data_IF_416576893369
#
_entry.id   IF_416576893369
#
_cell.length_a   1.000
_cell.length_b   1.000
_cell.length_c   1.000
_cell.angle_alpha   90.00
_cell.angle_beta   90.00
_cell.angle_gamma   90.00
#
_symmetry.space_group_name_H-M   'P 1'
#
loop_
_entity.id
_entity.type
_entity.pdbx_description
1 polymer ?
#
# COMPACT_ATOMS: atom_id res chain seq x y z
N UNK A 1 10.21 22.77 4.58
CA UNK A 1 11.50 22.18 4.75
C UNK A 1 12.06 22.80 3.72
N UNK A 2 13.73 23.43 3.61
CA UNK A 2 14.56 23.80 2.50
C UNK A 2 15.77 22.64 2.37
N UNK A 3 15.74 22.26 1.51
CA UNK A 3 17.13 21.49 0.99
C UNK A 3 17.99 22.21 -0.25
N UNK A 4 19.08 23.46 -0.02
CA UNK A 4 19.62 23.38 -0.87
C UNK A 4 20.90 22.54 -1.87
N UNK A 5 20.55 22.83 -3.01
CA UNK A 5 21.45 22.06 -4.30
C UNK A 5 22.64 22.34 -4.07
N UNK A 6 23.23 23.74 -3.66
CA UNK A 6 24.39 24.76 -3.83
C UNK A 6 25.19 23.94 -2.26
N UNK A 7 25.07 23.22 -2.09
CA UNK A 7 26.25 22.58 -1.15
C UNK A 7 26.97 21.44 -1.57
N UNK A 8 27.81 20.65 -0.48
CA UNK A 8 28.89 20.15 -0.68
C UNK A 8 28.60 19.05 -1.16
N UNK A 9 27.43 17.77 -0.98
CA UNK A 9 26.78 16.85 -1.24
C UNK A 9 25.48 17.18 -2.14
N UNK A 10 25.58 18.42 -3.10
CA UNK A 10 24.67 18.74 -3.72
C UNK A 10 24.48 17.73 -5.07
N UNK A 11 25.07 17.17 -5.68
CA UNK A 11 24.70 16.14 -6.63
C UNK A 11 24.06 14.66 -6.13
N UNK A 12 24.50 14.66 -4.65
CA UNK A 12 23.35 13.38 -3.42
C UNK A 12 21.78 14.17 -3.46
N UNK A 13 22.29 15.53 -3.77
CA UNK A 13 20.30 15.85 -3.37
C UNK A 13 19.58 15.86 -4.99
N UNK A 14 20.57 16.38 -5.65
CA UNK A 14 20.08 16.44 -6.89
C UNK A 14 19.39 15.05 -7.71
N UNK A 15 20.25 13.68 -7.28
CA UNK A 15 20.19 12.59 -7.68
C UNK A 15 19.16 12.00 -6.65
N UNK A 16 18.48 12.04 -5.40
CA UNK A 16 17.61 11.53 -4.14
C UNK A 16 16.58 12.61 -4.97
N UNK A 17 16.31 13.37 -5.28
CA UNK A 17 15.39 15.04 -5.07
C UNK A 17 14.92 15.18 -6.99
N UNK A 18 15.36 13.94 -7.43
CA UNK A 18 15.54 14.02 -9.05
C UNK A 18 14.15 14.46 -9.44
N UNK A 19 13.10 15.47 -9.85
CA UNK A 19 12.32 15.49 -10.47
C UNK A 19 11.71 14.66 -11.77
N UNK A 20 12.98 14.95 -13.32
CA UNK A 20 13.06 14.86 -13.84
C UNK A 20 14.01 13.90 -14.53
N UNK A 21 14.00 12.35 -14.70
CA UNK A 21 15.21 11.16 -14.86
C UNK A 21 15.63 11.43 -16.12
N UNK A 22 17.46 11.87 -16.26
CA UNK A 22 17.98 11.59 -17.23
C UNK A 22 18.71 10.67 -17.24
N UNK A 23 18.84 9.95 -18.42
CA UNK A 23 20.14 8.94 -18.18
C UNK A 23 20.86 8.33 -19.60
N UNK A 24 21.77 8.22 -19.61
CA UNK A 24 23.16 8.20 -20.60
C UNK A 24 22.34 6.54 -21.55
N UNK A 25 22.14 5.56 -20.63
CA UNK A 25 21.10 4.34 -21.27
C UNK A 25 20.33 3.68 -20.50
N UNK A 26 19.45 3.63 -20.89
CA UNK A 26 17.71 2.83 -19.91
C UNK A 26 18.61 1.52 -19.30
N UNK A 27 19.62 0.54 -20.18
CA UNK A 27 19.99 -0.82 -19.49
C UNK A 27 20.56 -0.04 -18.15
N UNK A 28 20.07 -0.95 -17.08
CA UNK A 28 20.88 -1.13 -15.52
C UNK A 28 20.72 -2.30 -15.29
N UNK A 29 21.53 -2.68 -14.26
CA UNK A 29 21.26 -3.76 -13.00
C UNK A 29 20.01 -3.27 -11.95
N UNK A 30 19.72 -2.50 -11.86
CA UNK A 30 18.87 -1.43 -10.75
C UNK A 30 17.87 -0.78 -11.34
N UNK A 31 16.75 0.09 -11.06
CA UNK A 31 15.99 0.50 -11.12
C UNK A 31 16.48 2.04 -11.45
N UNK A 32 15.48 2.91 -12.20
CA UNK A 32 16.12 4.04 -12.76
C UNK A 32 15.39 5.26 -12.45
N UNK A 33 14.50 4.78 -10.79
CA UNK A 33 14.21 6.20 -10.19
C UNK A 33 13.93 6.19 -8.70
N UNK A 34 15.09 6.58 -8.17
CA UNK A 34 14.91 7.40 -6.36
C UNK A 34 14.54 8.02 -5.96
N UNK A 35 13.78 9.17 -6.30
CA UNK A 35 13.43 10.28 -5.85
C UNK A 35 12.37 10.01 -4.17
N UNK A 36 13.22 10.81 -3.56
CA UNK A 36 12.93 10.30 -2.00
C UNK A 36 11.39 11.00 -1.69
N UNK A 37 11.42 12.06 -2.71
CA UNK A 37 9.77 12.62 -2.10
C UNK A 37 8.83 11.77 -2.45
N UNK A 38 8.42 10.98 -3.43
CA UNK A 38 7.57 9.97 -4.03
C UNK A 38 7.78 8.58 -3.27
N UNK A 39 9.10 7.95 -2.83
CA UNK A 39 9.44 7.20 -1.62
C UNK A 39 8.73 7.26 -0.57
N UNK A 40 8.56 8.93 -0.12
CA UNK A 40 7.90 9.13 1.45
C UNK A 40 6.41 9.82 1.36
N UNK A 41 5.87 9.61 -0.10
CA UNK A 41 4.88 10.38 -0.29
C UNK A 41 4.93 11.59 0.02
N UNK A 42 5.94 12.40 -0.07
CA UNK A 42 5.84 13.95 0.46
C UNK A 42 5.41 15.10 -0.66
N UNK A 43 4.64 16.22 -0.76
CA UNK A 43 4.47 17.31 -1.92
C UNK A 43 5.81 18.07 -1.75
N UNK A 44 6.82 17.99 -2.36
CA UNK A 44 8.16 18.65 -2.73
C UNK A 44 8.26 19.34 -4.27
N UNK A 45 8.53 20.65 -4.39
CA UNK A 45 9.13 21.34 -5.61
C UNK A 45 10.43 21.45 -5.65
N UNK A 46 11.05 21.40 -6.69
CA UNK A 46 12.20 21.72 -7.39
C UNK A 46 11.81 23.20 -7.58
N UNK A 47 13.14 24.11 -7.21
CA UNK A 47 12.98 25.64 -7.91
C UNK A 47 14.61 25.55 -8.17
N UNK A 48 14.73 26.51 -9.26
CA UNK A 48 15.72 26.94 -9.57
C UNK A 48 16.72 27.81 -9.06
N UNK A 49 15.93 28.85 -8.39
CA UNK A 49 16.17 29.69 -8.34
C UNK A 49 16.51 29.50 -6.54
N UNK A 50 17.27 29.67 -5.72
CA UNK A 50 18.15 30.18 -4.75
C UNK A 50 16.58 30.60 -3.41
N UNK A 51 15.92 30.07 -2.70
CA UNK A 51 15.57 30.34 -1.69
C UNK A 51 16.24 30.68 -0.59
N UNK A 52 16.10 32.25 -0.37
CA UNK A 52 16.31 32.56 1.09
C UNK A 52 15.02 32.60 2.04
N UNK A 53 14.98 31.32 2.70
CA UNK A 53 14.10 31.63 4.16
C UNK A 53 14.72 32.91 4.94
N UNK A 54 13.59 33.49 5.06
CA UNK A 54 13.63 34.53 6.28
C UNK A 54 13.70 34.41 7.81
N UNK A 55 15.08 34.61 8.22
CA UNK A 55 15.16 34.19 9.91
C UNK A 55 14.83 33.07 10.58
N UNK A 56 15.72 32.04 10.40
CA UNK A 56 16.43 31.47 12.32
C UNK A 56 16.60 30.45 11.12
N UNK A 57 18.37 29.88 11.85
CA UNK A 57 18.91 28.42 12.33
C UNK A 57 18.23 28.13 13.47
N UNK A 58 16.81 27.94 13.29
CA UNK A 58 16.47 26.95 14.72
C UNK A 58 17.43 25.66 15.03
N UNK A 59 18.22 26.00 15.39
CA UNK A 59 18.90 24.62 15.79
C UNK A 59 18.28 24.39 17.38
N UNK A 60 17.09 24.45 17.31
CA UNK A 60 16.42 23.45 18.06
C UNK A 60 16.82 22.33 17.32
N UNK A 61 17.12 21.34 17.90
CA UNK A 61 16.99 19.89 17.93
C UNK A 61 15.18 19.87 17.23
N UNK A 62 15.19 19.56 15.93
CA UNK A 62 14.03 19.46 15.32
C UNK A 62 13.19 18.67 16.85
N UNK A 63 12.33 18.99 17.71
CA UNK A 63 11.77 18.00 18.73
C UNK A 63 10.85 17.07 18.10
N UNK A 64 11.41 16.10 17.54
CA UNK A 64 11.08 15.24 16.89
C UNK A 64 10.24 14.20 18.38
N UNK A 65 10.21 14.40 19.49
CA UNK A 65 9.59 14.21 20.26
C UNK A 65 8.32 15.20 20.00
N UNK A 66 7.23 14.20 19.48
CA UNK A 66 5.98 14.55 19.72
C UNK A 66 5.55 14.75 21.19
N UNK A 67 5.64 15.31 22.00
CA UNK A 67 5.21 14.96 23.61
C UNK A 67 4.21 13.98 23.44
N UNK A 68 3.60 12.89 24.20
CA UNK A 68 2.84 12.20 24.42
C UNK A 68 1.68 12.57 25.48
N UNK A 69 0.83 13.16 25.93
CA UNK A 69 0.67 13.44 27.02
C UNK A 69 0.35 12.65 28.03
N UNK A 70 0.71 12.65 29.31
CA UNK A 70 0.39 11.76 30.53
C UNK A 70 -0.97 11.36 30.11
N UNK A 71 -1.52 10.01 30.63
CA UNK A 71 -2.64 9.25 31.18
C UNK A 71 -3.65 10.35 31.81
N UNK A 72 -5.08 10.55 31.62
CA UNK A 72 -5.92 10.94 32.14
C UNK A 72 -6.50 10.33 33.13
N UNK A 73 -6.45 9.73 34.33
CA UNK A 73 -7.62 8.50 34.66
C UNK A 73 -8.75 9.21 35.25
N UNK A 74 -9.00 10.68 34.79
CA UNK A 74 -10.42 11.15 35.31
C UNK A 74 -10.99 11.77 34.07
N UNK A 75 -10.56 11.00 32.77
CA UNK A 75 -10.80 11.55 31.52
C UNK A 75 -9.99 10.61 30.33
N UNK A 76 -10.94 9.99 29.55
CA UNK A 76 -12.67 9.78 29.50
C UNK A 76 -12.99 8.43 28.67
N UNK A 77 -14.65 8.65 28.31
CA UNK A 77 -14.94 7.22 27.55
C UNK A 77 -13.86 6.46 26.67
N UNK A 78 -13.21 7.35 25.72
CA UNK A 78 -12.16 6.67 24.81
C UNK A 78 -11.30 7.37 24.77
N UNK A 79 -10.72 7.04 23.37
CA UNK A 79 -9.42 7.74 22.90
C UNK A 79 -9.77 7.99 21.35
N UNK A 80 -8.98 8.37 20.43
CA UNK A 80 -9.29 8.79 18.80
C UNK A 80 -8.18 9.15 18.87
N UNK A 81 -7.42 8.19 17.79
CA UNK A 81 -6.35 8.00 17.00
C UNK A 81 -6.50 8.61 15.49
N UNK A 82 -6.16 9.98 14.98
CA UNK A 82 -6.59 10.52 13.44
C UNK A 82 -5.35 8.95 12.80
N UNK A 83 -5.58 8.51 11.81
CA UNK A 83 -5.50 7.69 10.77
C UNK A 83 -4.75 8.35 9.50
N UNK A 84 -3.35 8.84 9.40
CA UNK A 84 -2.69 9.41 8.70
C UNK A 84 -0.97 8.91 8.07
N UNK A 85 -0.65 8.07 8.83
CA UNK A 85 0.49 7.67 8.56
C UNK A 85 1.04 6.19 8.73
N UNK A 86 1.97 5.86 8.80
CA UNK A 86 2.67 4.29 9.16
C UNK A 86 2.19 3.80 10.36
N UNK A 87 2.73 4.87 11.30
CA UNK A 87 2.91 5.11 13.03
C UNK A 87 1.68 4.78 13.71
N UNK A 88 0.67 5.37 13.19
CA UNK A 88 -0.43 5.03 13.39
C UNK A 88 -0.88 3.39 13.19
N UNK A 89 -0.48 2.96 12.06
CA UNK A 89 -0.92 1.40 11.94
C UNK A 89 0.14 0.53 12.76
N UNK A 90 1.41 1.29 13.20
CA UNK A 90 1.80 0.60 14.16
C UNK A 90 1.61 0.23 15.58
N UNK A 91 0.78 1.85 15.84
CA UNK A 91 0.12 1.88 16.87
C UNK A 91 -1.23 1.06 17.56
N UNK A 92 -1.79 0.80 16.25
CA UNK A 92 -3.05 -0.41 16.18
C UNK A 92 -2.76 -1.72 16.31
N UNK A 93 -1.42 -1.46 15.41
CA UNK A 93 -0.82 -3.70 16.04
C UNK A 93 -0.54 -3.30 17.37
N UNK A 94 0.25 -2.44 18.02
CA UNK A 94 0.45 -2.36 19.56
C UNK A 94 -1.11 -2.64 20.38
N UNK A 95 -1.93 -2.01 20.08
CA UNK A 95 -3.27 -2.02 20.23
C UNK A 95 -4.01 -3.42 20.61
N UNK A 96 -3.65 -3.73 19.29
CA UNK A 96 -4.53 -5.33 18.87
C UNK A 96 -3.81 -6.36 19.43
N UNK A 97 -2.39 -6.49 19.59
CA UNK A 97 -1.61 -7.36 20.41
C UNK A 97 -1.56 -7.30 21.55
N UNK A 98 -1.69 -6.29 22.41
CA UNK A 98 -2.41 -5.98 23.56
C UNK A 98 -3.06 -7.09 23.74
N UNK A 99 -4.62 -7.32 23.28
CA UNK A 99 -5.87 -7.15 23.10
C UNK A 99 -6.95 -6.35 23.23
N UNK A 100 -6.27 -5.19 23.37
CA UNK A 100 -7.74 -3.76 23.43
C UNK A 100 -8.67 -4.06 21.90
N UNK A 101 -9.58 -3.55 22.41
CA UNK A 101 -10.91 -3.99 21.29
C UNK A 101 -10.99 -2.44 20.99
N UNK A 102 -11.16 -2.45 19.15
CA UNK A 102 -10.82 -0.92 18.80
C UNK A 102 -11.61 -1.18 17.84
N UNK A 103 -11.89 -0.03 17.59
CA UNK A 103 -12.79 0.65 16.25
C UNK A 103 -12.85 1.14 14.99
N UNK A 104 -12.93 1.59 13.96
CA UNK A 104 -12.55 2.80 13.20
C UNK A 104 -13.71 3.03 12.73
N UNK A 105 -13.51 4.36 11.97
CA UNK A 105 -15.04 5.11 11.61
C UNK A 105 -14.53 5.12 9.80
N UNK A 106 -15.22 4.77 9.21
CA UNK A 106 -15.37 4.59 7.55
C UNK A 106 -15.56 6.10 7.17
N UNK A 107 -16.38 7.31 8.06
CA UNK A 107 -16.49 8.46 7.39
C UNK A 107 -15.58 9.51 8.37
N UNK A 108 -14.66 10.83 7.60
CA UNK A 108 -14.41 11.29 8.29
C UNK A 108 -15.78 12.20 9.26
N UNK A 109 -15.09 12.47 10.56
CA UNK A 109 -15.95 13.27 11.56
C UNK A 109 -15.42 14.10 12.19
N UNK A 110 -16.23 15.24 13.13
CA UNK A 110 -15.10 15.92 13.69
C UNK A 110 -15.60 15.72 15.03
N UNK A 111 -14.76 15.65 16.19
CA UNK A 111 -15.27 16.24 17.95
C UNK A 111 -13.86 16.74 18.73
N UNK A 112 -14.34 17.35 19.43
CA UNK A 112 -13.55 17.77 20.46
C UNK A 112 -12.76 18.99 20.28
N UNK A 113 -13.05 19.36 18.89
CA UNK A 113 -12.87 20.89 17.93
C UNK A 113 -11.76 20.11 17.29
N UNK A 114 -11.48 18.97 16.99
CA UNK A 114 -10.40 18.33 15.94
C UNK A 114 -11.05 17.39 14.82
N UNK A 115 -10.94 17.10 13.55
CA UNK A 115 -11.28 16.77 12.57
C UNK A 115 -10.37 15.35 12.21
N UNK A 116 -11.08 14.70 12.19
CA UNK A 116 -10.18 13.21 12.10
C UNK A 116 -11.21 12.17 10.39
N UNK A 117 -9.97 11.95 9.77
CA UNK A 117 -10.13 11.64 8.20
C UNK A 117 -11.01 10.48 8.83
N UNK A 118 -11.21 9.88 7.79
CA UNK A 118 -11.84 8.12 7.54
C UNK A 118 -10.75 7.48 7.87
N UNK A 119 -11.20 6.04 8.18
CA UNK A 119 -9.97 5.49 9.20
C UNK A 119 -9.70 5.58 10.48
N UNK A 120 -9.98 6.66 10.97
CA UNK A 120 -9.58 7.24 12.08
C UNK A 120 -10.04 6.19 13.40
N UNK A 121 -9.20 5.70 14.75
CA UNK A 121 -9.19 4.40 15.31
C UNK A 121 -9.96 4.97 16.75
N UNK A 122 -10.99 4.52 17.01
CA UNK A 122 -11.61 4.88 18.20
C UNK A 122 -11.38 3.76 19.05
N UNK A 123 -11.19 4.02 20.68
CA UNK A 123 -10.92 3.01 21.60
C UNK A 123 -11.30 3.49 23.02
N UNK A 124 -12.52 2.62 22.88
CA UNK A 124 -13.45 2.88 24.41
C UNK A 124 -13.17 1.94 25.03
N UNK A 125 -13.41 2.43 26.63
CA UNK A 125 -13.10 1.93 27.95
C UNK A 125 -14.66 0.80 27.82
N UNK A 126 -15.06 1.28 27.38
CA UNK A 126 -16.46 0.05 27.69
C UNK A 126 -16.42 -1.11 26.91
N UNK A 127 -15.51 -0.83 25.69
CA UNK A 127 -15.44 -2.20 24.80
C UNK A 127 -14.54 -2.40 25.55
N UNK A 128 -13.64 -2.67 26.92
CA UNK A 128 -12.17 -3.25 26.98
C UNK A 128 -12.34 -3.23 28.45
N UNK A 129 -13.50 -3.76 29.27
CA UNK A 129 -13.66 -4.23 30.35
C UNK A 129 -12.65 -5.16 31.19
N UNK A 130 -11.95 -5.77 30.19
CA UNK A 130 -10.58 -6.66 30.83
C UNK A 130 -9.34 -6.13 31.01
N UNK A 131 -9.68 -4.07 31.21
CA UNK A 131 -8.08 -3.23 31.31
C UNK A 131 -9.20 -2.23 32.39
N UNK A 132 -9.06 -2.58 33.67
CA UNK A 132 -9.83 -1.87 34.59
C UNK A 132 -8.76 -0.72 34.95
N UNK A 133 -9.64 0.38 35.74
CA UNK A 133 -8.80 1.29 36.01
C UNK A 133 -7.56 2.11 35.50
N UNK A 134 -6.25 2.26 36.11
CA UNK A 134 -5.38 2.66 35.04
C UNK A 134 -4.75 1.91 34.17
N UNK A 135 -4.92 0.08 33.75
CA UNK A 135 -4.51 -0.50 32.99
C UNK A 135 -4.88 -0.38 31.51
N UNK A 136 -6.01 0.07 31.44
CA UNK A 136 -6.60 0.89 29.56
C UNK A 136 -5.98 1.93 29.29
N UNK A 137 -5.41 3.09 30.35
CA UNK A 137 -4.52 4.07 30.01
C UNK A 137 -3.36 3.79 30.13
N UNK A 138 -2.63 2.43 30.41
CA UNK A 138 -1.00 2.04 30.33
C UNK A 138 -1.31 1.37 29.14
N UNK A 139 -1.83 0.46 28.49
CA UNK A 139 -2.50 0.14 27.23
C UNK A 139 -2.83 0.62 26.06
N UNK A 140 -3.43 1.86 26.50
CA UNK A 140 -3.66 2.72 25.21
C UNK A 140 -2.07 3.29 25.20
N UNK A 141 -1.92 4.02 25.87
CA UNK A 141 -0.14 4.52 26.14
C UNK A 141 0.91 4.29 25.58
N UNK A 142 0.91 3.11 26.01
CA UNK A 142 2.43 2.13 25.71
C UNK A 142 2.87 2.07 24.20
N UNK A 143 1.52 2.20 23.20
CA UNK A 143 2.22 1.97 21.70
C UNK A 143 2.01 3.24 21.22
N UNK A 144 1.54 4.13 21.68
CA UNK A 144 1.35 5.89 21.38
C UNK A 144 2.89 6.85 21.75
N UNK A 145 3.55 6.23 22.77
CA UNK A 145 4.80 6.50 23.51
C UNK A 145 6.08 6.39 22.79
N UNK A 146 5.62 4.46 22.17
CA UNK A 146 6.88 3.86 21.10
C UNK A 146 6.87 4.44 20.23
N UNK A 147 5.49 4.69 19.35
CA UNK A 147 5.31 5.22 17.91
C UNK A 147 5.21 6.56 17.57
N UNK A 148 5.22 7.62 18.78
CA UNK A 148 5.56 9.01 19.38
C UNK A 148 4.00 9.77 18.40
N UNK A 149 3.12 8.95 18.68
CA UNK A 149 1.73 9.68 17.86
C UNK A 149 0.87 9.95 19.06
N UNK A 150 -0.10 11.37 19.03
CA UNK A 150 -0.87 11.19 19.97
C UNK A 150 -2.09 10.54 20.01
N UNK A 151 -3.53 10.41 20.70
CA UNK A 151 -4.88 9.92 20.53
C UNK A 151 -5.01 10.52 21.70
N UNK A 152 -6.34 11.44 21.10
CA UNK A 152 -7.01 12.70 21.82
C UNK A 152 -7.93 11.90 22.60
N UNK A 153 -7.92 12.30 23.44
CA UNK A 153 -9.10 12.11 24.84
C UNK A 153 -10.61 12.29 24.05
N UNK A 154 -11.85 11.62 24.42
CA UNK A 154 -13.14 12.14 24.55
C UNK A 154 -13.99 11.43 25.31
N UNK A 155 -14.64 12.76 25.32
CA UNK A 155 -15.75 12.42 26.94
C UNK A 155 -16.86 11.52 26.75
N UNK A 156 -17.66 11.44 25.31
CA UNK A 156 -18.53 11.10 24.62
C UNK A 156 -18.46 10.44 23.56
N UNK A 157 -19.61 9.75 23.66
CA UNK A 157 -19.87 9.02 22.15
C UNK A 157 -20.08 9.83 20.95
N UNK A 158 -20.69 11.08 21.19
CA UNK A 158 -21.89 11.99 20.28
C UNK A 158 -20.21 13.14 19.92
N UNK A 159 -20.63 12.88 18.42
CA UNK A 159 -19.54 13.72 17.44
C UNK A 159 -20.26 14.97 17.39
N UNK A 160 -19.48 16.20 16.96
CA UNK A 160 -19.80 17.27 16.70
C UNK A 160 -20.61 17.55 15.51
N UNK A 161 -19.75 16.59 14.30
CA UNK A 161 -19.92 16.45 13.21
C UNK A 161 -19.87 15.07 12.25
N UNK A 162 -20.69 14.55 11.46
CA UNK A 162 -20.11 13.48 11.11
C UNK A 162 -21.40 12.52 11.83
N UNK A 163 -20.81 10.97 11.80
CA UNK A 163 -22.03 9.93 12.51
C UNK A 163 -21.16 9.85 13.97
N UNK A 164 -22.36 9.51 15.00
CA UNK A 164 -22.18 8.99 16.36
C UNK A 164 -20.92 7.47 15.87
N UNK A 165 -20.69 7.82 17.48
CA UNK A 165 -19.49 6.04 17.66
C UNK A 165 -20.23 4.77 17.75
N UNK A 166 -21.85 5.02 17.78
CA UNK A 166 -22.86 4.18 17.74
C UNK A 166 -23.24 3.98 16.22
N UNK A 167 -22.92 4.59 15.37
CA UNK A 167 -23.54 4.34 14.08
C UNK A 167 -22.85 3.29 13.49
N UNK A 168 -23.63 2.95 12.43
CA UNK A 168 -23.08 1.63 11.33
C UNK A 168 -21.77 1.87 10.74
N UNK A 169 -21.15 3.19 10.68
CA UNK A 169 -20.49 3.57 9.67
C UNK A 169 -19.21 3.70 10.60
N UNK A 170 -19.24 3.31 12.04
CA UNK A 170 -18.44 2.87 13.04
C UNK A 170 -18.04 1.41 13.37
N UNK A 171 -17.00 1.10 12.81
CA UNK A 171 -16.95 -0.48 12.75
C UNK A 171 -16.18 -0.97 14.05
N UNK A 172 -16.71 -2.41 14.64
CA UNK A 172 -15.45 -2.89 15.57
C UNK A 172 -14.43 -3.75 14.57
N UNK A 173 -12.93 -3.42 14.73
CA UNK A 173 -11.86 -4.41 14.52
C UNK A 173 -11.24 -5.62 15.41
N UNK A 174 -11.81 -6.70 14.45
CA UNK A 174 -11.49 -7.96 15.22
C UNK A 174 -10.12 -8.12 14.73
N UNK A 175 -8.80 -8.65 15.42
CA UNK A 175 -8.17 -8.25 15.23
C UNK A 175 -7.54 -9.47 13.47
N UNK A 176 -7.03 -9.15 12.53
CA UNK A 176 -7.02 -10.19 11.62
C UNK A 176 -6.17 -11.67 11.84
N UNK A 177 -6.16 -12.54 11.78
CA UNK A 177 -5.27 -13.30 12.18
C UNK A 177 -4.73 -13.89 10.06
N UNK A 178 -3.25 -13.70 9.93
CA UNK A 178 -3.00 -13.29 8.54
C UNK A 178 -2.05 -14.60 8.49
N UNK A 179 -1.77 -14.89 6.94
CA UNK A 179 -1.25 -16.00 6.38
C UNK A 179 -0.06 -14.95 5.45
N UNK A 180 0.71 -15.86 5.06
CA UNK A 180 1.29 -15.08 3.93
C UNK A 180 1.96 -16.73 3.28
N UNK A 181 1.76 -16.36 1.59
CA UNK A 181 2.38 -17.86 0.92
C UNK A 181 3.90 -17.25 0.91
N UNK A 182 4.49 -18.52 0.87
CA UNK A 182 5.93 -18.63 0.58
C UNK A 182 6.22 -19.69 -0.14
N UNK A 183 7.74 -20.19 -0.70
CA UNK A 183 8.26 -20.98 -1.09
C UNK A 183 7.56 -21.20 -3.19
N UNK A 184 7.40 -22.83 -3.54
CA UNK A 184 7.36 -22.56 -4.83
C UNK A 184 6.50 -22.06 -5.79
N UNK A 185 7.41 -21.02 -6.76
CA UNK A 185 6.13 -20.44 -7.68
C UNK A 185 5.61 -18.56 -6.77
N UNK A 186 6.63 -18.64 -5.22
CA UNK A 186 6.34 -17.15 -5.22
C UNK A 186 8.15 -16.41 -5.47
N UNK A 187 8.42 -15.23 -5.48
CA UNK A 187 9.47 -14.68 -5.51
C UNK A 187 10.17 -14.08 -3.80
N UNK A 188 11.13 -14.76 -3.65
CA UNK A 188 11.73 -14.86 -2.71
C UNK A 188 12.04 -13.31 -1.73
N UNK A 189 12.33 -12.38 -2.60
CA UNK A 189 12.24 -10.92 -2.51
C UNK A 189 11.05 -10.61 -2.35
N UNK A 190 10.01 -10.21 -2.70
CA UNK A 190 8.61 -9.99 -2.73
C UNK A 190 7.75 -11.06 -1.13
N UNK A 191 8.23 -12.45 -0.76
CA UNK A 191 8.13 -12.74 0.22
C UNK A 191 8.86 -12.25 1.31
N UNK A 192 10.26 -12.52 1.14
CA UNK A 192 11.12 -11.56 2.32
C UNK A 192 10.27 -10.00 3.15
N UNK A 193 10.56 -9.47 2.33
CA UNK A 193 10.26 -8.07 2.31
C UNK A 193 8.46 -7.55 2.87
N UNK A 194 7.66 -8.67 2.85
CA UNK A 194 6.46 -8.38 3.25
C UNK A 194 6.26 -9.32 4.53
N UNK A 195 6.93 -10.27 4.56
CA UNK A 195 7.66 -10.88 6.00
C UNK A 195 8.39 -9.63 7.22
N UNK A 196 9.24 -9.41 6.24
CA UNK A 196 9.96 -7.98 7.08
C UNK A 196 9.08 -6.97 7.63
N UNK A 197 8.06 -6.53 6.70
CA UNK A 197 6.81 -5.71 7.06
C UNK A 197 6.16 -5.85 8.23
N UNK A 198 5.48 -7.02 7.88
CA UNK A 198 4.47 -7.46 9.35
C UNK A 198 5.61 -7.49 10.03
N UNK A 199 6.90 -8.26 10.56
CA UNK A 199 7.80 -8.54 12.02
C UNK A 199 8.10 -7.36 12.24
N UNK A 200 8.66 -6.46 11.36
CA UNK A 200 9.88 -5.39 11.82
C UNK A 200 9.53 -4.36 11.86
N UNK A 201 8.67 -4.01 10.82
CA UNK A 201 7.77 -2.57 10.45
C UNK A 201 6.71 -2.18 11.36
N UNK A 202 5.74 -3.12 10.67
CA UNK A 202 4.23 -3.18 11.46
C UNK A 202 3.96 -3.41 12.60
N UNK A 203 4.89 -4.69 13.36
CA UNK A 203 5.07 -5.33 14.68
C UNK A 203 3.71 -5.99 14.75
N UNK A 204 3.25 -6.55 13.68
CA UNK A 204 2.03 -7.53 13.53
C UNK A 204 2.33 -8.69 13.44
N UNK A 205 1.64 -10.23 13.97
CA UNK A 205 1.70 -11.66 13.93
C UNK A 205 1.76 -11.51 12.22
N UNK A 206 2.13 -12.76 11.67
CA UNK A 206 1.87 -13.34 10.74
C UNK A 206 2.09 -14.50 10.28
N UNK A 207 1.80 -15.85 9.85
CA UNK A 207 1.97 -16.85 9.59
C UNK A 207 2.27 -17.28 8.09
N UNK A 208 3.98 -18.27 8.38
CA UNK A 208 4.72 -18.42 6.95
C UNK A 208 3.72 -19.62 6.25
N UNK A 209 2.80 -19.82 5.24
CA UNK A 209 2.33 -21.36 4.62
C UNK A 209 3.14 -21.48 3.47
N UNK A 210 4.18 -22.73 3.49
CA UNK A 210 4.63 -23.17 2.19
C UNK A 210 3.42 -23.50 1.27
N UNK A 211 3.40 -22.99 0.14
CA UNK A 211 3.20 -23.39 -1.21
C UNK A 211 2.59 -25.00 -1.70
N UNK A 212 3.28 -25.72 -1.02
CA UNK A 212 3.44 -27.37 -1.16
C UNK A 212 2.56 -27.79 0.11
N UNK A 213 2.14 -26.70 1.30
CA UNK A 213 1.37 -27.65 2.27
C UNK A 213 -0.11 -26.83 2.23
N UNK A 214 -0.25 -25.82 0.90
CA UNK A 214 -1.45 -25.21 0.87
C UNK A 214 -2.87 -26.15 0.74
N UNK A 215 -2.73 -27.10 0.18
CA UNK A 215 -3.74 -28.15 0.03
C UNK A 215 -4.36 -28.61 1.39
N UNK A 216 -3.29 -28.69 2.69
CA UNK A 216 -3.74 -29.47 3.73
C UNK A 216 -4.11 -28.52 4.78
N UNK A 217 -4.15 -26.73 4.54
CA UNK A 217 -4.54 -25.95 5.44
C UNK A 217 -5.31 -25.40 5.81
N UNK A 218 -6.36 -25.58 7.09
CA UNK A 218 -7.71 -25.04 7.21
C UNK A 218 -7.39 -23.56 7.06
N UNK A 219 -8.10 -22.75 5.91
CA UNK A 219 -8.06 -21.95 5.75
C UNK A 219 -8.97 -21.25 6.41
N UNK A 220 -10.14 -21.65 7.10
CA UNK A 220 -11.24 -21.12 8.46
C UNK A 220 -10.41 -20.26 9.51
N UNK A 221 -9.11 -20.90 9.42
CA UNK A 221 -7.73 -20.11 10.74
C UNK A 221 -7.77 -19.01 10.23
N UNK A 222 -7.71 -18.21 9.02
CA UNK A 222 -7.00 -16.79 8.76
C UNK A 222 -7.91 -16.29 8.16
N UNK A 223 -8.13 -14.91 8.23
CA UNK A 223 -8.82 -14.24 7.85
C UNK A 223 -8.35 -13.40 6.35
N UNK A 224 -6.95 -13.28 6.36
CA UNK A 224 -6.42 -12.63 5.35
C UNK A 224 -5.03 -13.57 5.39
N UNK A 225 -4.93 -13.77 3.72
CA UNK A 225 -3.93 -14.30 2.66
C UNK A 225 -3.28 -13.44 2.30
N UNK A 226 -1.99 -13.41 1.90
CA UNK A 226 -1.22 -12.22 1.17
C UNK A 226 -0.35 -13.44 0.52
N UNK A 227 -0.50 -13.14 -1.12
CA UNK A 227 0.03 -13.44 -2.31
C UNK A 227 1.21 -12.77 -2.54
N UNK A 228 2.74 -12.51 -2.14
CA UNK A 228 3.83 -11.59 -2.57
C UNK A 228 3.84 -12.08 -4.29
N UNK A 229 4.48 -11.32 -4.53
CA UNK A 229 5.01 -11.28 -6.01
C UNK A 229 4.86 -13.24 -6.34
N UNK A 230 4.64 -13.37 -7.45
CA UNK A 230 4.89 -15.16 -7.78
C UNK A 230 3.96 -15.39 -9.08
N UNK A 231 4.74 -16.91 -9.31
CA UNK A 231 3.59 -17.59 -10.81
C UNK A 231 2.48 -17.97 -10.63
N UNK A 232 2.51 -18.86 -9.30
CA UNK A 232 1.85 -19.93 -8.46
C UNK A 232 1.02 -20.75 -9.49
N UNK A 233 1.72 -20.98 -10.69
CA UNK A 233 1.58 -22.09 -11.30
C UNK A 233 1.01 -23.12 -10.69
N UNK A 234 1.49 -23.83 -9.88
CA UNK A 234 1.79 -25.34 -9.22
C UNK A 234 0.36 -24.83 -8.01
N UNK A 235 -0.03 -23.72 -7.84
CA UNK A 235 -0.84 -23.90 -6.50
C UNK A 235 -2.19 -24.06 -7.41
N UNK A 236 -1.89 -22.72 -8.17
CA UNK A 236 -3.73 -22.85 -9.25
C UNK A 236 -4.28 -24.12 -9.77
N UNK A 237 -3.33 -24.77 -10.45
CA UNK A 237 -3.45 -26.03 -10.81
C UNK A 237 -3.91 -27.05 -9.94
N UNK A 238 -4.76 -28.05 -10.28
CA UNK A 238 -5.61 -29.14 -9.92
C UNK A 238 -6.65 -28.77 -8.68
N UNK A 239 -7.46 -27.43 -8.67
CA UNK A 239 -8.43 -27.16 -8.20
C UNK A 239 -7.90 -25.69 -7.28
N UNK A 240 -6.98 -25.70 -6.94
CA UNK A 240 -6.65 -24.74 -5.71
C UNK A 240 -6.63 -23.57 -6.14
N UNK A 241 -7.01 -22.76 -7.35
CA UNK A 241 -7.97 -21.55 -7.65
C UNK A 241 -9.44 -21.99 -7.38
N UNK A 242 -10.03 -22.70 -7.29
CA UNK A 242 -11.12 -23.07 -7.00
C UNK A 242 -11.29 -22.92 -5.26
N UNK A 243 -10.31 -23.23 -4.34
CA UNK A 243 -10.33 -23.73 -3.42
C UNK A 243 -9.83 -22.14 -2.76
N UNK A 244 -9.36 -21.32 -3.39
CA UNK A 244 -9.04 -19.81 -2.70
C UNK A 244 -10.48 -19.12 -2.61
N UNK A 245 -10.72 -19.43 -4.06
CA UNK A 245 -12.55 -18.54 -4.07
C UNK A 245 -13.15 -19.08 -3.40
N UNK A 246 -13.18 -19.88 -3.16
CA UNK A 246 -14.68 -20.69 -1.72
C UNK A 246 -14.43 -20.35 -0.60
N UNK A 247 -12.99 -20.46 -0.09
CA UNK A 247 -12.55 -19.34 1.08
C UNK A 247 -12.63 -18.11 0.94
N UNK A 248 -12.42 -17.01 0.04
CA UNK A 248 -12.53 -15.69 -0.27
C UNK A 248 -14.19 -15.54 -0.08
N UNK A 249 -14.87 -16.55 -1.06
CA UNK A 249 -16.92 -16.29 -0.69
C UNK A 249 -17.45 -16.59 0.57
N UNK A 250 -16.35 -17.46 1.55
CA UNK A 250 -16.40 -17.36 2.89
C UNK A 250 -16.53 -16.69 4.01
N UNK A 251 -15.39 -14.96 3.65
CA UNK A 251 -15.15 -14.16 4.25
C UNK A 251 -13.68 -13.45 4.17
N UNK A 252 -13.20 -14.44 3.38
CA UNK A 252 -11.57 -14.41 3.58
C UNK A 252 -11.55 -13.09 2.41
N UNK A 253 -9.95 -12.53 2.98
CA UNK A 253 -9.67 -11.79 2.18
C UNK A 253 -8.10 -12.04 1.41
N UNK A 254 -7.99 -11.99 0.39
CA UNK A 254 -6.81 -12.36 -0.50
C UNK A 254 -6.24 -11.21 -0.83
N UNK A 255 -4.87 -11.21 -0.71
CA UNK A 255 -3.92 -9.58 -1.21
C UNK A 255 -3.33 -10.05 -2.05
N UNK A 256 -2.75 -10.08 -3.49
CA UNK A 256 -1.94 -9.97 -4.65
C UNK A 256 -0.93 -9.33 -4.67
N UNK A 257 -0.26 -9.38 -5.01
CA UNK A 257 0.94 -8.05 -5.32
C UNK A 257 1.41 -8.70 -6.52
N UNK A 258 1.46 -7.56 -7.34
CA UNK A 258 2.54 -7.65 -8.75
C UNK A 258 1.93 -8.97 -9.38
N UNK A 259 3.00 -9.68 -9.73
CA UNK A 259 3.26 -11.10 -10.49
C UNK A 259 1.54 -11.64 -9.95
N UNK A 260 1.40 -11.71 -8.79
CA UNK A 260 0.58 -12.68 -8.26
C UNK A 260 -0.90 -11.81 -8.86
N UNK A 261 -1.10 -11.08 -8.91
CA UNK A 261 -2.10 -10.69 -9.34
C UNK A 261 -2.78 -10.98 -10.78
N UNK A 262 -1.16 -10.93 -11.57
CA UNK A 262 -1.27 -11.34 -12.88
C UNK A 262 -1.54 -12.90 -12.92
N UNK A 263 -1.25 -13.34 -11.73
CA UNK A 263 -1.41 -14.48 -12.39
C UNK A 263 -3.09 -15.13 -11.34
N UNK A 264 -3.55 -14.65 -11.10
CA UNK A 264 -5.11 -14.37 -10.77
C UNK A 264 -6.16 -14.09 -11.66
N UNK A 265 -5.62 -13.04 -12.55
CA UNK A 265 -6.04 -12.76 -13.33
C UNK A 265 -6.32 -13.55 -14.30
N UNK A 266 -5.17 -14.44 -14.43
CA UNK A 266 -5.58 -16.09 -15.63
C UNK A 266 -6.71 -17.42 -15.27
N UNK A 267 -6.76 -16.65 -14.52
CA UNK A 267 -7.74 -17.90 -13.63
C UNK A 267 -9.34 -17.91 -13.61
N UNK A 268 -10.36 -18.51 -13.95
CA UNK A 268 -11.43 -18.21 -14.12
C UNK A 268 -12.06 -17.67 -12.95
N UNK A 269 -12.85 -16.54 -13.36
CA UNK A 269 -13.74 -16.36 -11.63
C UNK A 269 -13.00 -15.13 -11.23
N UNK A 270 -12.22 -14.90 -11.24
CA UNK A 270 -11.21 -13.15 -10.89
C UNK A 270 -11.41 -11.72 -11.95
N UNK A 271 -11.95 -11.08 -11.27
CA UNK A 271 -12.11 -10.02 -12.37
C UNK A 271 -11.54 -8.86 -12.83
N UNK A 272 -10.14 -9.22 -12.87
CA UNK A 272 -9.22 -8.52 -13.53
C UNK A 272 -8.53 -9.05 -14.93
N UNK A 273 -8.88 -8.01 -15.57
CA UNK A 273 -8.25 -8.07 -17.01
C UNK A 273 -7.14 -7.84 -17.62
N UNK A 274 -6.10 -8.28 -18.30
CA UNK A 274 -4.74 -7.54 -18.94
C UNK A 274 -5.48 -6.95 -20.13
N UNK A 275 -4.42 -5.87 -19.96
CA UNK A 275 -4.36 -4.33 -21.27
C UNK A 275 -3.73 -5.38 -22.23
N UNK A 276 -4.50 -5.07 -23.62
CA UNK A 276 -4.30 -6.00 -24.83
C UNK A 276 -2.98 -5.19 -25.07
N UNK A 277 -1.71 -5.40 -25.32
CA UNK A 277 -0.25 -4.90 -25.93
C UNK A 277 -0.08 -4.57 -27.35
N UNK A 278 -0.17 -3.71 -28.14
CA UNK A 278 0.56 -3.74 -29.76
C UNK A 278 0.83 -4.68 -30.01
N UNK A 279 1.48 -5.98 -29.21
CA UNK A 279 2.03 -6.99 -29.45
C UNK A 279 1.30 -8.01 -29.56
N UNK A 280 0.39 -7.92 -29.27
CA UNK A 280 -1.34 -9.28 -29.28
C UNK A 280 -2.04 -8.93 -30.41
N UNK A 281 -1.84 -7.67 -30.90
CA UNK A 281 -2.49 -7.66 -32.58
C UNK A 281 -1.94 -8.54 -33.37
N UNK A 282 -2.50 -9.03 -34.31
CA UNK A 282 -1.77 -9.61 -35.41
C UNK A 282 -0.87 -9.06 -36.23
N UNK A 283 0.66 -9.44 -35.64
CA UNK A 283 1.66 -8.39 -36.38
C UNK A 283 1.65 -8.57 -38.28
N UNK A 284 1.24 -7.53 -38.20
CA UNK A 284 1.38 -7.12 -40.02
C UNK A 284 2.51 -8.17 -40.55
N UNK A 285 2.27 -9.11 -41.68
CA UNK A 285 2.94 -9.92 -42.46
C UNK A 285 4.41 -9.57 -42.43
N UNK A 286 4.57 -8.18 -43.27
CA UNK A 286 5.41 -7.43 -43.31
C UNK A 286 6.26 -6.72 -41.64
N UNK A 287 5.94 -6.66 -40.88
CA UNK A 287 6.37 -6.48 -39.33
C UNK A 287 7.04 -7.76 -38.98
N UNK A 288 6.31 -8.67 -38.89
CA UNK A 288 7.09 -9.91 -38.75
C UNK A 288 8.03 -10.43 -39.49
N UNK A 289 7.97 -10.36 -40.63
CA UNK A 289 9.03 -10.96 -41.54
C UNK A 289 10.48 -9.85 -41.14
N UNK A 290 9.94 -8.61 -40.60
CA UNK A 290 11.22 -7.36 -40.54
C UNK A 290 11.51 -7.75 -39.12
N UNK A 291 10.55 -8.46 -38.31
CA UNK A 291 11.29 -9.08 -36.65
C UNK A 291 12.44 -10.01 -37.32
N UNK A 292 11.61 -11.52 -37.87
CA UNK A 292 12.66 -12.90 -38.31
C UNK A 292 13.80 -12.43 -39.26
N UNK A 293 14.11 -11.06 -39.89
CA UNK A 293 15.20 -10.49 -39.97
C UNK A 293 15.98 -9.42 -39.00
N UNK A 294 15.48 -9.98 -38.11
CA UNK A 294 16.64 -8.70 -36.90
C UNK A 294 17.64 -8.55 -36.99
N UNK A 295 18.78 -7.78 -37.02
CA UNK A 295 19.89 -7.87 -36.76
C UNK A 295 20.37 -7.64 -35.35
N UNK A 296 21.34 -8.95 -35.21
CA UNK A 296 21.90 -8.98 -33.77
C UNK A 296 22.16 -7.40 -33.24
N UNK A 297 22.97 -6.93 -33.67
CA UNK A 297 23.54 -5.51 -33.14
C UNK A 297 22.33 -4.77 -32.86
N UNK A 298 20.83 -4.82 -33.03
CA UNK A 298 19.49 -4.23 -32.66
C UNK A 298 19.02 -4.28 -31.63
N UNK A 299 19.30 -5.78 -31.02
CA UNK A 299 18.78 -6.52 -30.64
C UNK A 299 19.02 -5.79 -28.86
N UNK A 300 19.55 -4.65 -28.50
CA UNK A 300 19.62 -4.04 -27.46
C UNK A 300 18.43 -2.85 -27.47
N UNK A 301 18.71 -2.19 -28.60
CA UNK A 301 17.38 -1.26 -28.63
C UNK A 301 15.96 -1.43 -28.63
N UNK A 302 15.87 -2.92 -28.80
CA UNK A 302 14.39 -3.51 -29.59
C UNK A 302 14.59 -3.76 -28.07
N UNK A 303 15.02 -4.47 -27.01
CA UNK A 303 15.03 -4.66 -25.71
C UNK A 303 14.14 -3.44 -25.11
N UNK A 304 14.93 -2.44 -25.29
CA UNK A 304 14.75 -1.37 -24.40
C UNK A 304 13.52 -0.82 -24.31
N UNK A 305 12.75 -0.97 -25.32
CA UNK A 305 11.44 -0.20 -25.92
C UNK A 305 10.15 -1.14 -25.15
N UNK A 306 10.22 -1.99 -24.92
CA UNK A 306 9.76 -3.22 -23.75
C UNK A 306 10.24 -2.75 -22.45
N UNK A 307 11.11 -2.30 -21.77
CA UNK A 307 11.27 -2.59 -20.80
C UNK A 307 11.10 -1.09 -19.86
N UNK A 308 10.84 -1.83 -18.47
CA UNK A 308 10.65 -0.85 -17.39
C UNK A 308 11.08 -1.27 -16.39
N UNK A 309 13.16 -1.05 -16.17
CA UNK A 309 13.26 -1.19 -14.88
C UNK A 309 12.86 -0.71 -13.86
N UNK A 310 12.24 0.33 -13.55
CA UNK A 310 11.80 0.73 -12.40
C UNK A 310 11.19 2.16 -12.92
N UNK A 311 10.09 2.51 -13.02
CA UNK A 311 9.31 3.85 -13.34
C UNK A 311 8.35 4.62 -11.87
N UNK A 312 8.23 5.59 -11.62
CA UNK A 312 7.35 6.29 -10.98
C UNK A 312 6.17 6.77 -11.33
N UNK A 313 5.19 6.42 -11.42
CA UNK A 313 4.19 6.88 -11.68
C UNK A 313 2.92 7.61 -10.78
N UNK A 314 2.45 8.96 -10.81
CA UNK A 314 1.31 9.72 -10.29
C UNK A 314 0.07 8.78 -10.90
N UNK A 315 -0.38 8.09 -9.06
CA UNK A 315 -1.66 7.57 -9.35
C UNK A 315 -3.22 8.39 -8.63
N UNK A 316 -4.03 8.34 -9.57
CA UNK A 316 -5.65 8.96 -9.07
C UNK A 316 -5.83 8.46 -7.98
N UNK A 317 -6.11 8.24 -6.91
CA UNK A 317 -6.59 7.64 -5.86
C UNK A 317 -8.02 7.60 -4.85
N UNK A 318 -9.07 6.98 -4.95
CA UNK A 318 -9.96 7.43 -3.97
C UNK A 318 -9.81 6.80 -2.88
N UNK A 319 -9.57 8.29 -2.26
CA UNK A 319 -9.44 8.58 -0.90
C UNK A 319 -10.37 7.44 0.19
N UNK A 320 -11.79 7.56 -0.27
CA UNK A 320 -13.09 7.48 0.01
C UNK A 320 -12.83 5.64 0.43
N UNK A 321 -12.77 4.78 -0.01
CA UNK A 321 -12.33 3.83 -0.01
C UNK A 321 -11.46 3.44 1.12
N UNK A 322 -11.72 2.31 1.84
CA UNK A 322 -10.60 1.72 3.04
C UNK A 322 -9.77 1.79 2.62
N UNK A 323 -9.31 0.92 1.88
CA UNK A 323 -7.83 1.04 1.27
C UNK A 323 -7.06 1.98 1.03
N UNK A 324 -7.13 3.01 0.57
CA UNK A 324 -6.98 4.17 0.55
C UNK A 324 -7.07 5.13 1.45
N UNK A 325 -7.35 5.08 2.87
CA UNK A 325 -7.78 5.38 4.62
C UNK A 325 -5.64 5.79 4.05
N UNK A 326 -6.23 7.44 5.03
CA UNK A 326 -4.96 7.96 5.26
C UNK A 326 -4.25 8.49 4.09
N UNK A 327 -4.59 8.34 3.07
CA UNK A 327 -3.94 9.26 1.77
C UNK A 327 -5.06 10.27 1.35
N UNK A 328 -4.24 11.12 0.15
CA UNK A 328 -4.95 11.95 -0.03
C UNK A 328 -5.26 11.68 -1.58
N UNK A 329 -5.61 12.33 -2.48
CA UNK A 329 -6.46 12.28 -3.82
C UNK A 329 -5.10 11.43 -5.00
N UNK A 330 -3.65 11.13 -4.36
CA UNK A 330 -2.50 10.67 -5.25
C UNK A 330 -1.86 10.10 -4.27
N UNK A 331 -1.06 8.84 -5.27
CA UNK A 331 0.09 8.21 -4.37
C UNK A 331 0.95 8.15 -6.31
N UNK A 332 2.22 7.58 -5.08
CA UNK A 332 3.07 7.10 -6.51
C UNK A 332 3.36 5.84 -6.63
N UNK A 333 3.26 5.20 -7.51
CA UNK A 333 3.75 3.71 -7.35
C UNK A 333 5.29 3.58 -8.11
N UNK A 334 5.64 2.80 -7.78
CA UNK A 334 7.22 2.29 -8.46
C UNK A 334 6.86 1.02 -9.27
N UNK A 335 6.82 0.78 -10.67
CA UNK A 335 6.41 0.26 -11.51
C UNK A 335 7.46 -0.20 -11.95
N UNK A 336 7.60 -1.66 -11.96
CA UNK A 336 8.68 -2.79 -11.77
C UNK A 336 8.26 -3.49 -13.03
N UNK A 337 8.60 -3.41 -14.26
CA UNK A 337 7.70 -4.35 -15.70
C UNK A 337 6.42 -3.50 -16.30
N UNK A 338 6.06 -4.19 -17.14
CA UNK A 338 5.16 -4.09 -18.45
C UNK A 338 3.52 -4.56 -18.06
N UNK A 339 3.33 -4.88 -17.01
CA UNK A 339 2.04 -5.41 -16.83
C UNK A 339 1.11 -4.37 -16.14
N UNK A 340 0.17 -4.11 -16.98
CA UNK A 340 -0.96 -3.44 -17.09
C UNK A 340 -2.47 -4.33 -17.38
N UNK A 341 -3.05 -3.31 -16.80
CA UNK A 341 -4.47 -4.37 -16.63
C UNK A 341 -5.64 -2.84 -16.84
N UNK A 342 -6.54 -3.45 -17.41
CA UNK A 342 -8.16 -2.43 -17.78
C UNK A 342 -8.54 -1.89 -16.22
N UNK A 343 -9.66 -1.02 -16.24
CA UNK A 343 -10.23 -0.51 -15.13
C UNK A 343 -11.37 -1.72 -14.90
N UNK A 344 -10.99 -2.20 -13.88
CA UNK A 344 -12.23 -3.30 -13.33
C UNK A 344 -13.69 -2.81 -13.42
N UNK A 345 -14.33 -3.90 -14.53
CA UNK A 345 -15.94 -3.35 -14.52
C UNK A 345 -16.45 -4.10 -13.43
N UNK A 346 -16.05 -4.90 -12.59
CA UNK A 346 -16.66 -5.36 -11.68
C UNK A 346 -15.84 -5.01 -10.04
N UNK A 347 -15.57 -4.21 -9.06
CA UNK A 347 -15.29 -4.14 -8.27
C UNK A 347 -14.92 -2.35 -8.05
N UNK A 348 -14.14 -1.85 -7.34
CA UNK A 348 -13.33 -0.90 -7.08
C UNK A 348 -12.37 -0.28 -6.96
N UNK A 349 -12.44 0.51 -8.59
CA UNK A 349 -10.83 1.16 -9.05
C UNK A 349 -10.37 2.15 -7.69
N UNK A 350 -9.65 1.74 -7.03
CA UNK A 350 -8.72 2.74 -5.67
C UNK A 350 -8.04 3.43 -6.33
N UNK A 351 -7.15 2.69 -7.13
CA UNK A 351 -6.16 3.76 -7.52
C UNK A 351 -5.54 3.19 -9.09
N UNK A 352 -5.41 4.03 -9.92
CA UNK A 352 -5.48 4.02 -11.22
C UNK A 352 -4.30 5.20 -12.15
N UNK A 353 -4.00 4.86 -13.24
CA UNK A 353 -3.00 5.76 -13.97
C UNK A 353 -3.96 6.52 -14.80
N UNK A 354 -4.21 7.90 -14.97
CA UNK A 354 -4.67 8.48 -16.20
C UNK A 354 -3.66 9.50 -16.84
N UNK A 355 -4.06 9.46 -18.27
CA UNK A 355 -3.35 10.45 -19.02
C UNK A 355 -2.56 9.36 -19.65
N UNK A 356 -1.48 9.94 -20.83
CA UNK A 356 -0.54 9.78 -21.47
C UNK A 356 0.41 8.13 -20.93
N UNK A 357 0.48 7.71 -19.81
CA UNK A 357 1.28 6.62 -19.66
C UNK A 357 2.90 6.76 -19.34
N UNK A 358 3.12 8.84 -19.10
CA UNK A 358 4.40 8.75 -18.57
C UNK A 358 4.61 8.88 -17.17
N UNK A 359 5.60 8.11 -17.04
CA UNK A 359 6.36 8.24 -15.91
C UNK A 359 6.66 9.75 -15.03
N UNK A 360 6.39 9.85 -14.19
CA UNK A 360 6.99 11.35 -13.23
C UNK A 360 8.75 10.99 -13.22
N UNK A 361 9.67 10.11 -12.97
CA UNK A 361 10.41 9.74 -12.91
C UNK A 361 10.69 8.34 -13.44
N UNK A 362 11.87 8.02 -13.73
CA UNK A 362 12.76 6.54 -14.29
C UNK A 362 12.27 6.43 -15.79
N UNK A 363 12.76 5.64 -16.16
CA UNK A 363 12.84 5.19 -17.59
C UNK A 363 11.70 4.30 -18.10
N UNK A 364 10.80 4.14 -19.06
CA UNK A 364 9.85 3.60 -19.76
C UNK A 364 10.33 3.25 -21.28
N UNK A 365 10.03 1.97 -21.53
CA UNK A 365 10.30 1.90 -22.90
C UNK A 365 9.12 2.38 -23.50
N UNK A 366 9.02 3.10 -24.88
CA UNK A 366 8.36 3.73 -25.73
C UNK A 366 7.26 2.70 -25.99
N UNK A 367 7.18 1.17 -26.03
CA UNK A 367 6.13 0.15 -26.62
C UNK A 367 5.18 0.29 -25.01
N UNK A 368 5.57 0.48 -23.76
CA UNK A 368 4.84 0.41 -22.69
C UNK A 368 4.11 1.96 -22.40
N UNK A 369 4.28 2.72 -23.11
CA UNK A 369 3.30 3.99 -22.89
C UNK A 369 2.10 4.33 -22.95
N UNK A 370 1.79 3.37 -24.15
CA UNK A 370 0.41 3.12 -24.47
C UNK A 370 -0.25 2.15 -23.63
N UNK A 371 0.15 0.99 -23.77
CA UNK A 371 -0.51 -0.09 -22.41
C UNK A 371 -0.05 0.20 -21.14
N UNK A 372 0.44 1.21 -20.86
CA UNK A 372 0.65 1.45 -18.91
C UNK A 372 -0.60 2.76 -19.10
N UNK A 373 -1.20 3.64 -20.16
CA UNK A 373 -1.61 4.23 -20.24
C UNK A 373 -3.53 3.73 -19.69
N UNK A 374 -3.77 4.77 -18.86
CA UNK A 374 -5.70 4.59 -18.53
C UNK A 374 -5.06 2.77 -17.72
N UNK A 375 -4.81 2.73 -16.78
CA UNK A 375 -4.18 1.40 -16.59
C UNK A 375 -4.44 1.35 -15.45
N UNK A 376 -5.08 0.10 -14.29
CA UNK A 376 -5.29 -0.16 -13.06
C UNK A 376 -4.09 -0.22 -12.50
N UNK A 377 -3.65 0.38 -10.99
CA UNK A 377 -2.83 -0.04 -10.23
C UNK A 377 -3.17 -0.49 -8.89
N UNK A 378 -4.26 -0.06 -8.32
CA UNK A 378 -4.86 -1.08 -7.11
C UNK A 378 -6.75 -1.43 -6.93
N UNK A 379 -7.02 -2.20 -7.10
CA UNK A 379 -8.19 -2.80 -7.48
C UNK A 379 -8.49 -3.57 -6.21
N UNK A 380 -10.31 -3.22 -6.13
CA UNK A 380 -10.74 -4.29 -4.74
C UNK A 380 -11.77 -4.64 -5.75
N UNK A 381 -11.96 -6.31 -5.42
CA UNK A 381 -12.74 -7.23 -6.06
C UNK A 381 -13.88 -7.72 -4.93
N UNK A 382 -14.97 -7.25 -4.59
CA UNK A 382 -15.61 -8.09 -3.64
C UNK A 382 -15.98 -9.38 -4.57
N UNK A 383 -16.30 -10.20 -3.08
CA UNK A 383 -16.49 -11.43 -3.85
C UNK A 383 -17.05 -12.86 -2.87
N UNK A 384 -18.23 -12.89 -2.66
CA UNK A 384 -18.86 -13.41 -1.74
C UNK A 384 -18.90 -12.43 -0.19
N UNK A 385 -18.95 -13.27 0.85
CA UNK A 385 -18.66 -12.23 2.15
C UNK A 385 -16.97 -11.58 1.77
N UNK A 386 -16.23 -12.20 0.96
CA UNK A 386 -14.82 -11.62 1.06
C UNK A 386 -14.51 -10.80 -0.04
N UNK A 387 -13.41 -10.28 -0.13
CA UNK A 387 -12.59 -9.91 -1.29
C UNK A 387 -11.56 -10.14 -1.95
N UNK A 388 -11.26 -9.83 -2.90
CA UNK A 388 -9.59 -9.84 -3.69
C UNK A 388 -9.12 -8.47 -3.18
N UNK A 389 -7.85 -8.07 -3.15
CA UNK A 389 -7.15 -6.90 -3.12
C UNK A 389 -6.07 -7.16 -4.30
N UNK A 390 -6.16 -6.01 -5.69
CA UNK A 390 -5.04 -6.19 -6.54
C UNK A 390 -4.05 -5.35 -6.28
N UNK A 391 -2.87 -5.73 -5.57
CA UNK A 391 -1.45 -4.58 -6.14
C UNK A 391 -0.67 -4.46 -7.49
N UNK A 392 -1.68 -4.02 -8.06
CA UNK A 392 -0.72 -4.09 -9.60
C UNK A 392 0.94 -4.10 -9.58
N UNK A 393 1.47 -3.24 -9.07
CA UNK A 393 2.89 -2.99 -8.55
C UNK A 393 3.18 -3.22 -7.33
N UNK A 394 4.26 -3.86 -6.80
CA UNK A 394 4.81 -4.21 -5.56
C UNK A 394 4.78 -3.09 -4.39
N UNK A 395 3.84 -3.30 -3.64
CA UNK A 395 3.64 -1.83 -2.35
C UNK A 395 5.22 -1.67 -1.46
N UNK A 396 5.60 -2.81 -1.48
CA UNK A 396 6.65 -3.04 -0.39
C UNK A 396 8.20 -2.84 -1.03
N UNK A 397 8.06 -2.48 -1.96
CA UNK A 397 9.72 -3.44 -3.18
C UNK A 397 10.53 -2.64 -2.10
N UNK A 398 11.01 -3.80 -1.70
CA UNK A 398 12.81 -3.95 -1.29
C UNK A 398 12.55 -3.23 0.46
N UNK A 399 11.90 -2.96 0.80
CA UNK A 399 11.34 -2.22 1.82
C UNK A 399 11.35 -0.80 2.08
N UNK A 400 11.78 -0.50 0.46
CA UNK A 400 11.82 1.12 0.89
C UNK A 400 11.20 2.03 0.49
N UNK A 401 10.64 1.49 -0.42
CA UNK A 401 8.74 2.00 -0.88
C UNK A 401 8.02 2.82 0.47
N UNK A 402 8.30 3.55 0.78
CA UNK A 402 7.76 4.11 2.59
C UNK A 402 6.21 4.14 2.37
N UNK A 403 5.63 5.15 1.17
CA UNK A 403 4.40 5.54 0.90
C UNK A 403 3.81 4.11 0.70
N UNK A 404 3.84 3.11 -0.09
CA UNK A 404 2.75 1.37 0.28
C UNK A 404 2.72 1.00 1.22
N UNK A 405 3.68 1.48 2.35
CA UNK A 405 3.37 0.50 3.62
C UNK A 405 2.12 0.98 4.03
N UNK A 406 1.23 2.22 4.54
CA UNK A 406 0.12 2.57 5.10
C UNK A 406 -0.77 1.39 4.44
N UNK A 407 -0.51 1.78 2.51
CA UNK A 407 -1.68 0.84 1.94
C UNK A 407 -1.71 -0.77 2.38
N UNK A 408 -0.61 -1.22 2.55
CA UNK A 408 -0.57 -2.78 3.02
C UNK A 408 -1.53 -3.12 4.38
N UNK A 409 -1.39 -1.98 5.21
CA UNK A 409 -1.82 -1.98 6.48
C UNK A 409 -3.62 -1.77 6.56
N UNK A 410 -3.71 -0.79 5.89
CA UNK A 410 -5.68 -0.52 5.20
C UNK A 410 -6.15 -1.99 4.67
N UNK A 411 -5.25 -2.64 3.66
CA UNK A 411 -5.41 -3.52 3.03
C UNK A 411 -6.02 -4.90 3.97
N UNK A 412 -4.72 -4.68 5.27
CA UNK A 412 -5.20 -5.86 5.78
C UNK A 412 -6.28 -5.79 7.03
N UNK A 413 -5.85 -4.25 7.56
CA UNK A 413 -7.13 -4.23 8.54
C UNK A 413 -8.12 -3.63 8.83
N UNK A 414 -8.65 -2.95 7.35
CA UNK A 414 -10.00 -2.39 6.99
C UNK A 414 -10.48 -2.84 5.48
N UNK A 415 -9.87 -3.61 4.76
CA UNK A 415 -10.65 -4.51 3.68
C UNK A 415 -11.62 -5.29 4.27
N UNK A 416 -12.61 -5.41 3.52
CA UNK A 416 -13.88 -6.32 3.90
C UNK A 416 -13.77 -6.50 5.76
N UNK A 417 -14.08 -5.82 6.00
CA UNK A 417 -14.69 -5.64 7.93
C UNK A 417 -15.93 -5.10 8.15
N UNK A 418 -16.66 -5.82 7.85
CA UNK A 418 -18.48 -5.30 8.68
C UNK A 418 -18.62 -5.62 9.60
#
# INVERSE_FOLDING_TARGET
>A
MIVPANQPRGGLVRALFEPNTQLSTPITYDITAWSLPYVYGLNAYAVESTMSAPGTRQNKRMSTGVEVPPFNPDAPYGYILAWEDLRDAQVLAGWLNAGLQVRFSEMAFTQGGYDYPAGSIIVLRSDNPDFPGDAFGMAVQKPLKEHRRVARETKTGWVVRGKDFGSGSVKVLTPPRIAILGGDGTASLSHGETWYFFEQVLGYPITRINTDDAGGVDWSTYDVVILPEGGYWGLFSDGGADALKTWIRQGGTAIAMGRAAGALARQDGFGLERKDSDSDEEEDEDEAYRDRLRRYADQESEFVKGFNPGSIYEVTLDNTHPLAFGYGDKYFTLKTGSQAFEYMENGWNVGYIEGDGKPRAGYVGEKLHDQLSESLVLGVEPMGGGAVVYFVDNPLFRAFWRSGHLMVANATFFVNKD
#
